data_IF_984476038283
#
_entry.id   IF_984476038283
#
_cell.length_a   1.000
_cell.length_b   1.000
_cell.length_c   1.000
_cell.angle_alpha   90.00
_cell.angle_beta   90.00
_cell.angle_gamma   90.00
#
_symmetry.space_group_name_H-M   'P 1'
#
loop_
_entity.id
_entity.type
_entity.pdbx_description
1 polymer ?
#
# COMPACT_ATOMS: atom_id res chain seq x y z
N UNK A 1 15.94 8.54 2.13
CA UNK A 1 15.46 7.51 1.13
C UNK A 1 14.15 8.11 0.51
N UNK A 2 13.90 7.72 -1.04
CA UNK A 2 13.14 8.33 -1.70
C UNK A 2 12.04 7.21 -1.57
N UNK A 3 11.09 8.08 -1.35
CA UNK A 3 9.31 7.18 -1.95
C UNK A 3 8.95 7.74 -3.25
N UNK A 4 8.74 6.33 -3.78
CA UNK A 4 8.29 6.33 -5.03
C UNK A 4 6.70 5.85 -4.71
N UNK A 5 5.71 6.58 -6.01
CA UNK A 5 4.34 6.05 -6.48
C UNK A 5 4.57 5.10 -6.82
N UNK A 6 3.98 4.43 -6.44
CA UNK A 6 3.75 2.36 -7.35
C UNK A 6 4.46 1.64 -6.73
N UNK A 7 5.71 1.87 -5.98
CA UNK A 7 6.70 1.05 -4.95
C UNK A 7 5.23 -0.43 -3.86
N UNK A 8 5.67 -1.12 -3.96
CA UNK A 8 5.36 -2.10 -2.86
C UNK A 8 6.11 -2.29 -1.16
N UNK A 9 5.63 -1.62 -0.07
CA UNK A 9 6.80 -1.86 0.61
C UNK A 9 5.77 -2.71 1.46
N UNK A 10 6.40 -3.54 2.80
CA UNK A 10 5.75 -4.18 3.69
C UNK A 10 5.80 -3.35 5.23
N UNK A 11 4.72 -2.70 5.57
CA UNK A 11 4.25 -1.96 5.92
C UNK A 11 3.81 -2.35 7.64
N UNK A 12 4.50 -2.21 8.79
CA UNK A 12 3.66 -2.41 9.85
C UNK A 12 2.52 -1.46 10.31
N UNK A 13 1.39 -2.22 9.99
CA UNK A 13 0.57 -1.17 10.21
C UNK A 13 -0.11 -0.77 11.92
N UNK A 14 0.61 -1.21 12.85
CA UNK A 14 0.32 -1.57 14.39
C UNK A 14 -0.09 -2.69 14.85
N UNK A 15 -0.89 -2.73 16.29
CA UNK A 15 -1.24 -3.71 16.80
C UNK A 15 -2.97 -4.09 16.42
N UNK A 16 -3.72 -3.40 15.08
CA UNK A 16 -4.55 -3.37 15.01
C UNK A 16 -4.82 -4.28 13.85
N UNK A 17 -3.88 -4.05 13.18
CA UNK A 17 -3.68 -4.11 11.24
C UNK A 17 -2.52 -4.95 10.42
N UNK A 18 -1.56 -5.53 11.48
CA UNK A 18 -0.80 -6.72 11.05
C UNK A 18 0.56 -6.28 9.97
N UNK A 19 1.45 -6.89 9.98
CA UNK A 19 2.61 -6.12 8.76
C UNK A 19 2.08 -6.84 7.60
N UNK A 20 1.90 -6.09 6.40
CA UNK A 20 1.20 -6.34 5.10
C UNK A 20 1.71 -5.49 3.98
N UNK A 21 2.09 -5.85 2.92
CA UNK A 21 2.23 -5.77 1.62
C UNK A 21 1.40 -4.20 1.49
N UNK A 22 1.80 -2.95 1.45
CA UNK A 22 0.93 -1.75 0.84
C UNK A 22 1.32 -1.00 -0.40
N UNK A 23 0.71 -0.78 -1.33
CA UNK A 23 1.18 -0.04 -2.54
C UNK A 23 1.50 1.72 -1.81
N UNK A 24 2.27 2.27 -2.18
CA UNK A 24 2.22 3.35 -2.29
C UNK A 24 2.08 4.60 -2.99
N UNK A 25 0.79 5.40 -2.80
CA UNK A 25 0.42 6.25 -3.49
C UNK A 25 0.40 7.55 -3.48
N UNK A 26 1.45 7.85 -2.88
CA UNK A 26 1.75 9.17 -2.30
C UNK A 26 2.53 9.85 -3.38
N UNK A 27 2.50 10.88 -4.01
CA UNK A 27 3.48 11.83 -5.09
C UNK A 27 5.03 11.85 -4.24
N UNK A 28 5.83 12.03 -4.47
CA UNK A 28 7.17 11.89 -4.52
C UNK A 28 7.01 13.35 -4.06
N UNK A 29 7.82 13.87 -2.78
CA UNK A 29 7.83 15.06 -2.84
C UNK A 29 9.09 15.48 -1.91
N UNK A 30 10.42 16.43 -2.16
CA UNK A 30 11.51 16.88 -2.14
C UNK A 30 11.83 17.49 -0.74
N UNK A 31 10.48 18.20 -0.62
CA UNK A 31 10.05 19.25 0.31
C UNK A 31 8.62 19.44 1.27
N UNK A 32 8.38 17.79 1.98
CA UNK A 32 7.19 17.77 2.15
C UNK A 32 7.07 18.33 3.79
N UNK A 33 5.61 18.79 4.06
CA UNK A 33 6.16 19.64 5.48
C UNK A 33 5.35 18.62 6.24
N UNK A 34 5.70 17.99 6.03
CA UNK A 34 5.47 15.84 6.50
C UNK A 34 5.97 14.79 6.17
N UNK A 35 6.88 14.09 7.02
CA UNK A 35 7.42 13.01 6.41
C UNK A 35 6.29 11.68 6.47
N UNK A 36 5.06 12.09 5.89
CA UNK A 36 3.46 11.32 5.42
C UNK A 36 3.85 10.46 4.05
N UNK A 37 3.61 9.23 4.48
CA UNK A 37 3.65 8.48 3.25
C UNK A 37 1.92 7.87 3.02
N UNK A 38 1.28 7.96 2.14
CA UNK A 38 -0.33 7.37 1.76
C UNK A 38 0.61 6.32 0.60
N UNK A 39 -0.23 5.38 1.54
CA UNK A 39 -0.90 4.02 0.87
C UNK A 39 -2.10 3.27 0.88
N UNK A 40 -2.05 2.18 0.20
CA UNK A 40 -3.29 1.20 -0.05
C UNK A 40 -2.74 0.22 0.26
N UNK A 41 -3.74 -0.77 1.12
CA UNK A 41 -3.10 -1.98 1.62
C UNK A 41 -3.52 -3.32 0.38
N UNK A 42 -2.52 -4.20 0.69
CA UNK A 42 -2.62 -5.49 0.08
C UNK A 42 -3.87 -6.66 0.60
N UNK A 43 -4.50 -7.21 0.03
CA UNK A 43 -5.53 -7.99 0.62
C UNK A 43 -5.41 -9.44 -0.41
N UNK A 44 -5.43 -10.66 -0.03
CA UNK A 44 -5.69 -11.86 -0.88
C UNK A 44 -7.45 -12.17 -0.77
N UNK A 45 -8.41 -11.22 0.07
CA UNK A 45 -10.03 -11.06 -0.07
C UNK A 45 -10.16 -10.52 -1.24
N UNK A 46 -10.19 -11.16 -1.91
CA UNK A 46 -10.81 -10.41 -3.55
C UNK A 46 -12.73 -10.02 -3.30
N UNK A 47 -12.66 -8.78 -3.62
CA UNK A 47 -14.99 -8.90 -3.25
C UNK A 47 -15.04 -8.55 -4.86
N UNK A 48 -14.40 -8.55 -5.62
CA UNK A 48 -15.07 -8.36 -7.25
C UNK A 48 -15.77 -6.85 -7.08
N UNK A 49 -14.85 -5.93 -6.53
CA UNK A 49 -15.34 -4.53 -6.55
C UNK A 49 -14.53 -3.71 -7.31
N UNK A 50 -15.44 -2.44 -8.22
CA UNK A 50 -15.09 -1.55 -9.06
C UNK A 50 -13.82 -1.00 -7.90
N UNK A 51 -13.93 -0.84 -6.38
CA UNK A 51 -12.87 -0.55 -5.40
C UNK A 51 -11.19 -1.19 -5.65
N UNK A 52 -11.37 -2.22 -6.00
CA UNK A 52 -10.24 -3.57 -6.24
C UNK A 52 -9.30 -2.81 -7.23
N UNK A 53 -7.82 -2.94 -7.30
CA UNK A 53 -7.07 -2.49 -8.59
C UNK A 53 -6.13 -3.93 -8.39
N UNK A 54 -6.48 -4.88 -9.43
CA UNK A 54 -5.58 -6.53 -9.67
C UNK A 54 -4.27 -6.17 -9.78
N UNK A 55 -3.33 -6.68 -8.84
CA UNK A 55 -1.99 -6.64 -8.88
C UNK A 55 -1.51 -7.77 -10.37
N UNK A 56 -0.50 -7.31 -11.06
CA UNK A 56 0.77 -8.04 -11.59
C UNK A 56 1.19 -9.02 -10.70
N UNK A 57 1.29 -10.17 -11.49
CA UNK A 57 2.27 -11.44 -10.18
C UNK A 57 3.57 -11.19 -10.24
N UNK A 58 3.43 -10.96 -8.99
CA UNK A 58 4.89 -9.92 -8.24
C UNK A 58 5.05 -11.25 -7.55
N UNK A 59 6.50 -11.28 -8.31
CA UNK A 59 7.44 -12.50 -7.78
C UNK A 59 7.92 -12.64 -5.98
N UNK A 60 7.83 -11.59 -5.72
CA UNK A 60 7.67 -11.42 -3.68
C UNK A 60 6.34 -11.41 -2.76
N UNK A 61 5.08 -11.40 -3.28
CA UNK A 61 3.79 -11.86 -2.93
C UNK A 61 3.69 -13.01 -3.09
N UNK A 62 3.55 -14.14 -2.29
CA UNK A 62 3.57 -15.51 -2.10
C UNK A 62 1.54 -15.76 -2.52
N UNK A 63 1.11 -14.94 -2.62
CA UNK A 63 0.00 -15.13 -3.03
C UNK A 63 -1.08 -13.80 -4.13
N UNK A 64 -1.38 -14.08 -5.13
CA UNK A 64 -2.31 -13.02 -6.12
C UNK A 64 -2.88 -12.27 -4.72
N UNK A 65 -2.79 -10.94 -5.64
CA UNK A 65 -3.28 -9.98 -4.28
C UNK A 65 -4.18 -8.98 -5.06
N UNK A 66 -5.19 -7.73 -4.41
CA UNK A 66 -5.45 -6.89 -5.15
C UNK A 66 -5.09 -5.63 -4.03
N UNK A 67 -4.99 -4.44 -4.11
CA UNK A 67 -5.50 -3.54 -3.31
C UNK A 67 -6.74 -2.81 -3.29
N UNK A 68 -6.94 -2.58 -2.02
CA UNK A 68 -8.44 -2.04 -2.32
C UNK A 68 -8.40 -0.65 -1.20
N UNK A 69 -8.63 -0.13 -2.26
CA UNK A 69 -8.83 1.60 -1.93
C UNK A 69 -9.54 1.94 -1.09
N UNK A 70 -10.48 1.47 -0.85
CA UNK A 70 -11.41 1.73 0.50
C UNK A 70 -10.55 1.53 1.87
N UNK A 71 -9.54 0.80 2.25
CA UNK A 71 -8.15 1.13 3.04
C UNK A 71 -7.01 2.32 2.92
N UNK A 72 -7.36 2.87 1.75
CA UNK A 72 -6.04 4.01 1.73
C UNK A 72 -6.33 4.90 3.74
N UNK A 73 -5.09 4.67 3.68
CA UNK A 73 -4.42 5.38 4.99
C UNK A 73 -2.98 5.78 5.00
N UNK A 74 -2.72 6.74 5.95
CA UNK A 74 -1.13 7.05 5.89
C UNK A 74 -0.67 6.62 7.03
N UNK A 75 0.94 6.36 7.27
CA UNK A 75 1.51 6.32 8.07
C UNK A 75 2.27 7.14 8.10
N UNK A 76 3.08 7.99 9.38
CA UNK A 76 4.42 8.88 9.95
C UNK A 76 5.86 7.64 9.35
N UNK A 77 6.34 7.75 8.43
CA UNK A 77 7.55 7.28 8.24
C UNK A 77 8.88 7.83 9.65
#
# INVERSE_FOLDING_TARGET
>A
MNIKQGEVWLADLGIAAKTRPVVIVSRYDANPPRVLAIYVPLTTQYRNSDYEVVLPNLKFLNQSSVATVQGIENFLR
#
